data_IF_263701331186
#
_entry.id   IF_263701331186
#
_cell.length_a   1.000
_cell.length_b   1.000
_cell.length_c   1.000
_cell.angle_alpha   90.00
_cell.angle_beta   90.00
_cell.angle_gamma   90.00
#
_symmetry.space_group_name_H-M   'P 1'
#
loop_
_entity.id
_entity.type
_entity.pdbx_description
1 polymer ?
#
# COMPACT_ATOMS: atom_id res chain seq x y z
N UNK A 1 -13.78 -4.67 0.33
CA UNK A 1 -12.02 -4.65 0.55
C UNK A 1 -11.96 -3.12 0.00
N UNK A 2 -11.16 -1.71 0.38
CA UNK A 2 -10.66 -0.54 -0.13
C UNK A 2 -9.54 -0.43 -0.60
N UNK A 3 -8.36 -1.32 0.09
CA UNK A 3 -7.01 -0.82 -0.26
C UNK A 3 -6.50 -2.47 0.12
N UNK A 4 -4.92 -2.35 -0.72
CA UNK A 4 -3.88 -3.03 -0.07
C UNK A 4 -3.19 -2.78 0.55
N UNK A 5 -2.34 -3.45 1.46
CA UNK A 5 -0.74 -3.20 1.56
C UNK A 5 0.16 -4.61 1.21
N UNK A 6 0.58 -4.01 -0.31
CA UNK A 6 1.59 -5.15 -1.04
C UNK A 6 2.59 -4.97 -1.34
N UNK A 7 3.58 -5.81 -0.60
CA UNK A 7 5.09 -5.68 -0.86
C UNK A 7 5.09 -6.86 -1.97
N UNK A 8 5.61 -6.64 -3.30
CA UNK A 8 6.04 -7.15 -4.68
C UNK A 8 6.97 -7.01 -4.69
N UNK A 9 7.86 -7.94 -5.66
CA UNK A 9 9.43 -8.22 -5.88
C UNK A 9 9.48 -7.06 -7.18
N UNK A 10 10.67 -6.05 -6.76
CA UNK A 10 11.01 -5.15 -7.58
C UNK A 10 12.17 -6.19 -8.61
N UNK A 11 12.45 -6.01 -9.75
CA UNK A 11 13.48 -6.41 -10.52
C UNK A 11 15.28 -5.64 -9.98
N UNK A 12 15.25 -6.55 -8.72
CA UNK A 12 16.65 -6.52 -8.33
C UNK A 12 17.32 -7.41 -7.80
N UNK A 13 18.21 -7.31 -7.47
CA UNK A 13 19.03 -8.80 -7.51
C UNK A 13 18.40 -9.13 -6.14
N UNK A 14 17.65 -8.46 -5.03
CA UNK A 14 17.24 -8.74 -4.06
C UNK A 14 16.18 -9.71 -3.31
N UNK A 15 16.27 -10.62 -2.72
CA UNK A 15 15.38 -11.90 -2.17
C UNK A 15 13.92 -10.93 -1.97
N UNK A 16 13.49 -11.52 -2.69
CA UNK A 16 12.03 -10.70 -2.93
C UNK A 16 10.88 -11.59 -2.21
N UNK A 17 9.96 -10.67 -1.31
CA UNK A 17 9.06 -11.26 -0.65
C UNK A 17 7.70 -10.81 -1.31
N UNK A 18 6.38 -11.68 -0.96
CA UNK A 18 5.58 -11.09 -1.33
C UNK A 18 4.50 -11.29 -0.17
N UNK A 19 3.84 -10.26 -0.01
CA UNK A 19 3.02 -9.80 1.19
C UNK A 19 1.84 -9.00 0.61
N UNK A 20 0.69 -9.53 1.04
CA UNK A 20 -0.64 -8.63 0.14
C UNK A 20 -1.67 -8.89 1.62
N UNK A 21 -1.72 -7.67 2.14
CA UNK A 21 -2.62 -7.49 2.85
C UNK A 21 -3.71 -6.70 3.09
N UNK A 22 -5.14 -7.49 2.83
CA UNK A 22 -6.66 -6.75 2.10
C UNK A 22 -6.68 -5.62 3.48
N UNK A 23 -6.73 -4.15 3.29
CA UNK A 23 -7.12 -3.03 4.11
C UNK A 23 -8.95 -2.86 3.71
N UNK A 24 -9.70 -2.97 4.66
CA UNK A 24 -11.07 -2.53 4.73
C UNK A 24 -11.67 -0.94 4.71
N UNK A 25 -11.55 -0.88 3.82
CA UNK A 25 -12.70 0.49 3.63
C UNK A 25 -13.20 1.33 4.69
N UNK A 26 -12.99 2.48 4.93
CA UNK A 26 -13.92 3.56 5.83
C UNK A 26 -15.02 4.04 5.01
N UNK A 27 -16.11 3.67 5.40
CA UNK A 27 -17.25 4.21 4.56
C UNK A 27 -17.55 5.31 4.21
N UNK A 28 -17.89 5.76 3.04
CA UNK A 28 -17.82 7.02 2.19
C UNK A 28 -18.49 8.46 3.13
N UNK A 29 -19.34 8.12 3.60
CA UNK A 29 -19.81 9.43 4.95
C UNK A 29 -19.11 9.74 5.79
N UNK A 30 -18.17 8.85 6.21
CA UNK A 30 -17.06 8.80 7.34
C UNK A 30 -15.85 9.42 6.89
N UNK A 31 -15.84 9.69 5.37
CA UNK A 31 -14.44 10.16 4.79
C UNK A 31 -14.62 11.80 4.85
N UNK A 32 -13.82 12.46 5.26
CA UNK A 32 -13.71 14.03 5.20
C UNK A 32 -13.44 14.20 3.78
N UNK A 33 -14.13 15.22 3.18
CA UNK A 33 -14.24 16.24 1.96
C UNK A 33 -12.50 16.14 1.38
N UNK A 34 -11.91 16.87 2.44
CA UNK A 34 -10.38 17.06 2.38
C UNK A 34 -9.43 16.69 3.80
N UNK A 35 -8.55 15.97 3.43
CA UNK A 35 -7.21 15.74 4.57
C UNK A 35 -7.60 14.23 4.50
N UNK A 36 -7.01 13.68 6.10
CA UNK A 36 -7.16 12.30 6.53
C UNK A 36 -8.72 12.13 7.90
N UNK A 37 -9.17 11.25 7.56
CA UNK A 37 -10.48 10.99 8.34
C UNK A 37 -9.59 10.92 10.24
N UNK A 38 -10.00 10.91 11.00
CA UNK A 38 -10.05 10.95 12.32
C UNK A 38 -10.14 10.10 13.57
N UNK A 39 -11.08 8.87 12.26
CA UNK A 39 -11.54 7.65 12.77
C UNK A 39 -11.07 6.31 11.94
N UNK A 40 -9.64 6.43 11.46
CA UNK A 40 -9.23 5.44 10.47
C UNK A 40 -9.96 3.71 10.71
N UNK A 41 -9.96 2.97 10.26
CA UNK A 41 -10.04 1.63 9.97
C UNK A 41 -8.66 1.37 9.94
N UNK A 42 -8.56 0.62 11.25
CA UNK A 42 -6.82 -0.11 11.50
C UNK A 42 -7.08 -1.74 11.51
N UNK A 43 -5.77 -1.96 10.54
CA UNK A 43 -5.74 -3.54 10.05
C UNK A 43 -3.95 -3.40 10.73
N UNK A 44 -4.12 -4.57 11.75
CA UNK A 44 -2.64 -4.93 12.16
C UNK A 44 -2.55 -6.14 11.67
N UNK A 45 -1.06 -6.80 11.25
CA UNK A 45 -0.19 -7.48 10.39
C UNK A 45 1.02 -7.92 11.29
N UNK A 46 1.62 -9.28 10.73
CA UNK A 46 3.04 -9.22 10.93
C UNK A 46 3.43 -10.12 10.05
N UNK A 47 4.66 -9.82 9.38
CA UNK A 47 5.47 -11.09 8.51
C UNK A 47 6.80 -10.62 8.76
N UNK A 48 7.78 -11.66 8.23
CA UNK A 48 9.03 -12.07 8.49
C UNK A 48 10.12 -11.18 7.47
N UNK A 49 10.33 -10.72 7.47
CA UNK A 49 11.16 -9.61 6.30
C UNK A 49 12.43 -10.76 5.49
N UNK A 50 12.79 -10.55 4.75
CA UNK A 50 13.71 -11.39 4.05
C UNK A 50 15.05 -10.38 4.21
N UNK A 51 15.88 -10.51 3.28
CA UNK A 51 17.20 -9.93 3.56
C UNK A 51 17.94 -8.61 3.63
N UNK A 52 18.82 -7.55 4.21
CA UNK A 52 19.05 -6.22 4.43
C UNK A 52 18.77 -5.86 3.32
N UNK A 53 18.15 -4.67 2.70
CA UNK A 53 17.90 -3.76 1.75
C UNK A 53 16.17 -2.66 1.59
N UNK A 54 15.82 -2.53 0.50
CA UNK A 54 15.25 -1.39 0.55
C UNK A 54 13.73 -2.36 0.26
N UNK A 55 12.87 -2.22 0.44
CA UNK A 55 11.33 -3.10 0.12
C UNK A 55 10.17 -1.92 -0.57
N UNK A 56 9.63 -2.13 -1.47
CA UNK A 56 8.88 -0.92 -2.07
C UNK A 56 7.55 -1.99 -1.10
N UNK A 57 6.33 -0.72 -1.10
CA UNK A 57 5.12 -1.33 -0.83
C UNK A 57 3.90 -0.84 -1.78
N UNK A 58 3.06 -0.94 -2.26
CA UNK A 58 2.50 -0.23 -3.39
C UNK A 58 0.91 -0.43 -3.00
N UNK A 59 -0.60 0.14 -2.90
CA UNK A 59 -1.84 -0.69 -3.09
C UNK A 59 -1.88 -1.07 -4.38
N UNK A 60 -2.49 -1.99 -4.37
CA UNK A 60 -2.69 -2.79 -5.46
C UNK A 60 -4.25 -3.63 -6.42
N UNK A 61 -5.03 -2.26 -5.38
CA UNK A 61 -6.38 -2.93 -5.52
C UNK A 61 -7.29 -1.40 -6.37
N UNK A 62 -7.94 -1.58 -7.68
CA UNK A 62 -8.25 -0.75 -8.70
C UNK A 62 -9.32 0.12 -8.06
N UNK A 63 -8.58 0.91 -7.56
CA UNK A 63 -9.57 1.79 -6.88
C UNK A 63 -9.20 3.57 -7.01
N UNK A 64 -8.28 3.88 -7.82
CA UNK A 64 -8.14 5.02 -8.33
C UNK A 64 -8.78 5.14 -9.74
N UNK A 65 -9.78 5.74 -10.07
CA UNK A 65 -10.65 6.26 -11.66
C UNK A 65 -10.01 7.94 -11.59
N UNK A 66 -10.01 8.39 -13.11
CA UNK A 66 -10.34 7.90 -14.46
C UNK A 66 -9.32 7.15 -15.51
N UNK A 67 -8.99 5.79 -15.06
CA UNK A 67 -8.03 4.76 -15.96
C UNK A 67 -6.52 5.14 -16.16
N UNK A 68 -5.66 3.84 -16.67
CA UNK A 68 -6.08 2.81 -17.11
C UNK A 68 -5.94 2.07 -15.62
N UNK A 69 -7.05 0.80 -15.76
CA UNK A 69 -7.21 -0.44 -15.13
C UNK A 69 -7.92 0.05 -13.80
N UNK A 70 -8.07 1.32 -13.73
CA UNK A 70 -8.24 1.87 -12.41
C UNK A 70 -7.31 2.15 -11.49
N UNK A 71 -6.70 2.33 -12.54
CA UNK A 71 -4.91 2.76 -11.03
C UNK A 71 -4.64 4.26 -11.55
N UNK A 72 -5.51 5.40 -12.00
CA UNK A 72 -5.81 6.99 -12.43
C UNK A 72 -5.70 7.27 -11.13
N UNK A 73 -5.48 8.68 -10.88
CA UNK A 73 -5.81 9.60 -9.92
C UNK A 73 -4.84 9.23 -9.34
N UNK A 74 -5.72 9.33 -7.76
CA UNK A 74 -4.54 8.87 -6.39
C UNK A 74 -4.21 7.55 -6.57
N UNK A 75 -4.27 6.54 -7.18
CA UNK A 75 -3.49 5.33 -7.81
C UNK A 75 -1.98 5.87 -8.73
N UNK A 76 -2.12 7.24 -9.16
CA UNK A 76 -0.64 7.29 -10.30
C UNK A 76 -0.24 8.51 -9.10
N UNK A 77 -0.85 9.06 -8.18
CA UNK A 77 0.16 9.77 -7.26
C UNK A 77 1.32 9.81 -6.52
N UNK A 78 2.07 10.30 -7.06
CA UNK A 78 3.82 9.93 -6.63
C UNK A 78 3.90 10.14 -4.82
N UNK A 79 3.71 9.21 -4.00
CA UNK A 79 4.03 9.14 -2.84
C UNK A 79 2.34 8.70 -2.05
N UNK A 80 1.53 8.31 -2.65
CA UNK A 80 -0.05 8.49 -2.06
C UNK A 80 -0.22 6.85 -2.50
N UNK A 81 -0.47 6.36 -1.45
CA UNK A 81 -0.78 4.98 -1.40
C UNK A 81 -0.20 4.06 -1.71
N UNK A 82 1.91 4.30 -1.76
CA UNK A 82 2.48 4.06 -1.86
C UNK A 82 3.81 4.39 -0.77
N UNK A 83 4.81 3.20 -0.55
CA UNK A 83 5.82 3.37 0.47
C UNK A 83 7.15 2.49 0.34
N UNK A 84 8.00 2.82 0.95
CA UNK A 84 9.26 1.86 0.91
C UNK A 84 9.69 1.75 2.54
N UNK A 85 10.35 0.98 2.94
CA UNK A 85 10.77 0.37 4.29
C UNK A 85 12.48 -0.17 3.94
N UNK A 86 13.21 0.07 5.00
CA UNK A 86 14.46 -0.23 4.77
C UNK A 86 14.70 -1.39 6.22
N UNK A 87 15.43 -2.94 6.09
CA UNK A 87 15.36 -3.22 6.29
C UNK A 87 17.19 -3.39 6.80
N UNK A 88 17.22 -2.90 7.63
CA UNK A 88 18.95 -3.07 8.69
C UNK A 88 18.98 -4.37 9.21
N UNK A 89 20.95 -4.50 9.10
CA UNK A 89 21.32 -5.88 9.69
C UNK A 89 20.77 -5.01 11.28
N UNK A 90 21.08 -6.35 12.14
CA UNK A 90 21.00 -6.25 13.25
C UNK A 90 21.84 -5.87 13.95
#
# INVERSE_FOLDING_TARGET
MGHTFTIHGMADAQNQIFVSVPMMAVPEDEMPEEGYTSSPMVTTFTFITGDAGEYIWNCEYPCGDGTIAKFGNAMSTMGFMSGHFHVVNA
#
